data_IF_858236127720
#
_entry.id   IF_858236127720
#
_cell.length_a   1.000
_cell.length_b   1.000
_cell.length_c   1.000
_cell.angle_alpha   90.00
_cell.angle_beta   90.00
_cell.angle_gamma   90.00
#
_symmetry.space_group_name_H-M   'P 1'
#
loop_
_entity.id
_entity.type
_entity.pdbx_description
1 polymer ?
#
# COMPACT_ATOMS: atom_id res chain seq x y z
N UNK A 1 11.33 11.94 20.50
CA UNK A 1 10.76 10.08 20.00
C UNK A 1 11.68 8.98 19.18
N UNK A 2 11.35 7.78 19.79
CA UNK A 2 12.24 6.84 18.75
C UNK A 2 11.36 6.78 17.59
N UNK A 3 12.17 6.13 16.66
CA UNK A 3 11.54 6.39 14.86
C UNK A 3 11.12 5.11 14.96
N UNK A 4 9.97 4.76 14.42
CA UNK A 4 9.49 3.22 14.27
C UNK A 4 9.32 2.53 12.89
N UNK A 5 9.63 3.91 11.67
CA UNK A 5 9.48 3.31 10.61
C UNK A 5 10.40 1.86 10.43
N UNK A 6 11.83 1.81 10.49
CA UNK A 6 12.41 0.51 10.45
C UNK A 6 11.68 -0.83 10.95
N UNK A 7 11.40 -0.51 12.45
CA UNK A 7 10.14 -1.61 13.33
C UNK A 7 9.21 -2.42 12.21
N UNK A 8 8.32 -1.24 12.06
CA UNK A 8 6.89 -1.67 11.45
C UNK A 8 7.23 -1.75 9.99
N UNK A 9 8.31 -1.17 9.23
CA UNK A 9 8.21 -1.82 7.70
C UNK A 9 8.87 -2.98 8.15
N UNK A 10 9.88 -3.89 9.03
CA UNK A 10 9.95 -5.33 8.93
C UNK A 10 8.91 -6.36 9.75
N UNK A 11 8.22 -5.38 10.65
CA UNK A 11 6.56 -6.56 10.83
C UNK A 11 5.63 -6.49 9.77
N UNK A 12 5.51 -5.62 8.98
CA UNK A 12 4.63 -5.62 7.37
C UNK A 12 5.09 -6.95 6.57
N UNK A 13 6.76 -6.48 6.68
CA UNK A 13 7.32 -7.37 5.53
C UNK A 13 7.09 -8.96 5.83
N UNK A 14 6.93 -9.01 7.39
CA UNK A 14 7.16 -10.25 7.80
C UNK A 14 6.08 -11.06 7.50
N UNK A 15 5.10 -10.17 8.04
CA UNK A 15 3.60 -10.44 7.89
C UNK A 15 2.71 -10.65 6.29
N UNK A 16 3.76 -10.02 5.21
CA UNK A 16 3.08 -10.34 3.81
C UNK A 16 3.51 -11.77 4.01
N UNK A 17 4.97 -11.46 4.17
CA UNK A 17 5.75 -12.86 4.00
C UNK A 17 5.17 -14.65 4.31
N UNK A 18 4.52 -14.32 5.67
CA UNK A 18 3.76 -15.54 5.83
C UNK A 18 2.62 -15.55 6.32
N UNK A 19 1.44 -14.90 5.40
CA UNK A 19 0.53 -14.22 5.60
C UNK A 19 -0.59 -14.23 7.02
N UNK A 20 0.45 -13.59 7.43
CA UNK A 20 -0.05 -13.55 8.65
C UNK A 20 -0.32 -11.76 9.19
N UNK A 21 -1.39 -11.46 9.67
CA UNK A 21 -1.58 -10.20 10.35
C UNK A 21 -0.71 -9.02 10.97
N UNK A 22 -0.35 -8.25 10.35
CA UNK A 22 0.38 -7.28 11.09
C UNK A 22 -0.36 -6.63 12.32
N UNK A 23 -0.45 -6.60 13.70
CA UNK A 23 -1.27 -6.18 14.41
C UNK A 23 -0.39 -5.41 15.06
N UNK A 24 -1.21 -4.27 15.44
CA UNK A 24 -0.49 -2.69 16.32
C UNK A 24 -1.74 -2.53 17.60
N UNK A 25 -0.60 -2.92 18.70
CA UNK A 25 -1.10 -2.38 19.59
C UNK A 25 -1.79 -0.87 19.94
N UNK A 26 -2.23 -0.56 21.17
CA UNK A 26 -2.90 0.68 21.39
C UNK A 26 -1.03 1.49 21.86
N UNK A 27 -1.38 2.85 20.83
CA UNK A 27 -0.18 3.49 20.74
C UNK A 27 0.26 4.32 19.94
N UNK A 28 1.35 5.56 20.23
CA UNK A 28 1.77 6.31 18.75
C UNK A 28 2.87 5.98 18.67
N UNK A 29 2.90 5.39 16.97
CA UNK A 29 4.39 4.87 16.13
C UNK A 29 4.40 5.85 15.55
N UNK A 30 6.05 6.89 15.84
CA UNK A 30 6.54 8.08 15.09
C UNK A 30 7.36 7.47 13.76
N UNK A 31 6.92 7.63 12.76
CA UNK A 31 7.49 7.59 11.29
C UNK A 31 8.28 8.60 10.68
N UNK A 32 9.48 8.13 10.38
CA UNK A 32 10.43 9.43 9.05
C UNK A 32 10.46 9.19 7.98
N UNK A 33 8.95 7.68 7.67
CA UNK A 33 9.55 7.57 6.09
C UNK A 33 7.90 6.72 5.46
N UNK A 34 7.71 6.80 4.80
CA UNK A 34 6.57 5.80 4.28
C UNK A 34 6.58 3.98 4.37
N UNK A 35 5.53 3.83 5.36
CA UNK A 35 5.23 2.78 5.29
C UNK A 35 5.03 1.48 4.25
N UNK A 36 5.46 1.24 3.69
CA UNK A 36 5.58 0.14 2.10
C UNK A 36 4.68 -1.04 2.63
N UNK A 37 3.01 -1.23 2.43
CA UNK A 37 2.70 -2.31 2.77
C UNK A 37 1.97 -2.77 1.26
N UNK A 38 3.20 -3.10 0.39
CA UNK A 38 2.92 -4.05 -0.85
C UNK A 38 2.63 -5.07 -0.79
N UNK A 39 2.05 -5.65 -1.48
CA UNK A 39 1.39 -6.71 -2.11
C UNK A 39 2.12 -7.57 -2.74
N UNK A 40 2.79 -8.60 -2.74
CA UNK A 40 3.29 -9.32 -3.85
C UNK A 40 3.26 -10.95 -4.68
N UNK A 41 2.98 -10.73 -5.55
CA UNK A 41 2.05 -11.68 -7.01
C UNK A 41 3.36 -12.51 -6.73
N UNK A 42 3.36 -13.93 -6.59
CA UNK A 42 4.12 -14.65 -6.74
C UNK A 42 3.06 -15.77 -7.75
N UNK A 43 3.80 -15.53 -8.67
CA UNK A 43 4.19 -16.51 -9.87
C UNK A 43 4.28 -17.93 -10.11
N UNK A 44 4.27 -18.35 -9.55
CA UNK A 44 4.94 -20.10 -9.57
C UNK A 44 4.56 -21.12 -9.91
N UNK A 45 5.12 -21.96 -11.06
CA UNK A 45 4.40 -23.09 -11.43
C UNK A 45 5.17 -23.57 -12.38
N UNK A 46 4.96 -24.65 -13.06
CA UNK A 46 5.35 -25.05 -14.14
C UNK A 46 4.76 -24.13 -15.39
N UNK A 47 5.08 -24.09 -15.99
CA UNK A 47 4.82 -23.88 -17.52
C UNK A 47 4.03 -24.97 -17.78
N UNK A 48 2.53 -25.17 -17.76
CA UNK A 48 2.12 -26.18 -18.72
C UNK A 48 1.20 -25.80 -19.87
N UNK A 49 1.92 -25.83 -20.98
CA UNK A 49 0.74 -25.47 -22.68
C UNK A 49 1.01 -24.33 -22.46
N UNK A 50 1.67 -22.92 -21.67
CA UNK A 50 1.80 -21.67 -21.83
C UNK A 50 0.73 -21.06 -20.74
N UNK A 51 0.73 -21.67 -19.45
CA UNK A 51 -0.51 -21.09 -18.40
C UNK A 51 0.27 -21.87 -17.33
N UNK A 52 0.16 -20.66 -16.75
CA UNK A 52 0.93 -20.43 -14.80
C UNK A 52 -0.42 -21.39 -14.20
N UNK A 53 0.18 -22.50 -13.71
CA UNK A 53 -0.80 -23.28 -13.04
C UNK A 53 -1.08 -22.66 -11.27
N UNK A 54 -0.18 -21.99 -11.10
CA UNK A 54 -0.55 -21.47 -9.68
C UNK A 54 -0.06 -20.05 -9.66
N UNK A 55 -0.91 -19.22 -8.70
CA UNK A 55 -0.54 -17.91 -8.48
C UNK A 55 -0.30 -17.80 -6.84
N UNK A 56 0.26 -17.67 -6.05
CA UNK A 56 0.39 -17.45 -4.90
C UNK A 56 -0.05 -15.79 -4.54
N UNK A 57 -0.66 -15.29 -4.23
CA UNK A 57 -1.01 -13.41 -3.02
C UNK A 57 -0.16 -13.47 -2.20
N UNK A 58 0.48 -12.78 -1.43
CA UNK A 58 0.98 -12.46 -0.40
C UNK A 58 0.37 -11.02 -0.38
N UNK A 59 -0.42 -10.66 0.78
CA UNK A 59 -1.19 -9.58 1.03
C UNK A 59 -0.68 -9.03 2.56
N UNK A 60 -0.55 -7.52 2.50
CA UNK A 60 -0.48 -6.88 3.40
C UNK A 60 -1.99 -7.06 4.32
N UNK A 61 -2.17 -7.28 5.91
CA UNK A 61 -3.24 -7.23 6.36
C UNK A 61 -2.80 -6.27 8.06
N UNK A 62 -3.07 -4.77 7.84
CA UNK A 62 -2.21 -4.53 9.10
C UNK A 62 -3.90 -3.88 9.28
N UNK A 63 -4.01 -4.48 11.23
CA UNK A 63 -4.98 -4.63 11.55
C UNK A 63 -4.40 -3.45 13.51
N UNK A 64 -4.96 -2.53 13.74
CA UNK A 64 -5.23 -1.81 14.60
C UNK A 64 -5.78 -2.84 16.25
N UNK A 65 -5.17 -2.29 17.57
CA UNK A 65 -6.31 -3.24 18.48
C UNK A 65 -7.61 -2.23 18.79
N UNK A 66 -8.90 -2.73 18.96
CA UNK A 66 -9.82 -2.58 19.38
C UNK A 66 -9.85 -2.14 20.65
N UNK A 67 -9.25 -2.73 21.91
CA UNK A 67 -9.23 -3.45 23.12
C UNK A 67 -9.09 -2.23 24.31
N UNK A 68 -8.17 -1.07 23.77
CA UNK A 68 -7.81 -0.04 24.57
C UNK A 68 -8.79 1.70 24.30
N UNK A 69 -8.84 2.13 25.10
CA UNK A 69 -9.40 3.53 24.73
C UNK A 69 -9.24 4.51 23.82
N UNK A 70 -7.96 4.21 22.43
CA UNK A 70 -7.87 4.72 21.89
C UNK A 70 -7.05 3.80 20.56
N UNK A 71 -7.31 3.85 19.41
CA UNK A 71 -6.73 3.54 18.21
C UNK A 71 -5.22 3.41 17.92
N UNK A 72 -4.21 2.66 17.53
CA UNK A 72 -2.89 2.94 17.52
C UNK A 72 -2.79 3.69 16.66
N UNK A 73 -2.27 5.07 16.63
CA UNK A 73 -2.04 6.10 15.50
C UNK A 73 -0.25 6.18 14.97
N UNK A 74 -0.45 5.94 13.44
CA UNK A 74 1.03 6.39 12.90
C UNK A 74 1.19 7.68 12.60
N UNK A 75 2.23 8.23 13.21
CA UNK A 75 2.14 9.68 13.38
C UNK A 75 3.86 9.72 12.59
N UNK A 76 3.50 10.39 11.08
CA UNK A 76 4.36 11.16 10.31
C UNK A 76 5.19 12.40 11.38
N UNK A 77 6.33 12.30 11.42
CA UNK A 77 7.51 13.05 11.80
C UNK A 77 7.57 14.66 11.38
N UNK A 78 7.60 15.75 12.23
CA UNK A 78 7.26 17.20 11.71
C UNK A 78 8.44 17.13 10.37
N UNK A 79 8.47 17.43 9.41
CA UNK A 79 9.37 18.09 8.39
C UNK A 79 9.53 16.99 7.26
N UNK A 80 9.04 15.75 7.58
CA UNK A 80 9.41 14.52 7.04
C UNK A 80 9.39 14.27 5.37
N UNK A 81 8.16 15.16 4.92
CA UNK A 81 7.73 15.54 3.40
C UNK A 81 7.40 16.81 3.69
N UNK A 82 8.42 17.80 3.23
CA UNK A 82 7.91 19.25 3.54
C UNK A 82 7.60 19.82 2.04
N UNK A 83 7.57 19.43 0.43
CA UNK A 83 7.83 19.50 -0.33
C UNK A 83 7.13 18.53 -1.19
N UNK A 84 5.87 19.45 -1.65
CA UNK A 84 5.00 18.52 -2.33
C UNK A 84 5.75 18.38 -4.16
N UNK A 85 6.33 16.96 -4.44
CA UNK A 85 6.40 16.66 -5.95
C UNK A 85 5.04 16.34 -6.34
N UNK A 86 4.54 16.28 -7.59
CA UNK A 86 3.33 15.77 -8.17
C UNK A 86 4.06 14.55 -9.03
N UNK A 87 5.13 14.80 -9.22
CA UNK A 87 6.00 12.92 -9.52
C UNK A 87 6.43 12.58 -8.41
N UNK A 88 6.74 12.36 -7.21
CA UNK A 88 7.14 11.47 -6.30
C UNK A 88 5.78 11.80 -4.95
N UNK A 89 4.78 11.81 -5.42
CA UNK A 89 3.77 11.33 -4.26
C UNK A 89 4.12 10.76 -3.11
N UNK A 90 4.33 11.15 -1.68
CA UNK A 90 4.81 10.40 -0.67
C UNK A 90 3.59 10.32 0.42
N UNK A 91 3.38 9.31 0.73
CA UNK A 91 2.38 8.77 1.35
C UNK A 91 2.94 8.42 3.11
N UNK A 92 1.98 8.22 3.90
CA UNK A 92 2.81 8.25 5.66
C UNK A 92 2.60 6.60 5.23
N UNK A 93 1.09 5.75 5.03
CA UNK A 93 1.06 4.27 4.30
C UNK A 93 0.72 4.21 2.96
N UNK A 94 1.31 3.24 2.26
CA UNK A 94 1.07 2.93 0.68
C UNK A 94 0.73 1.68 0.47
N UNK A 95 -0.20 1.19 -0.04
CA UNK A 95 -0.71 0.06 -0.46
C UNK A 95 -0.24 0.00 -1.61
N UNK A 96 0.33 -1.64 -2.97
CA UNK A 96 0.79 -0.88 -4.10
C UNK A 96 0.77 -2.71 -4.06
N UNK A 97 0.39 -2.85 -5.90
CA UNK A 97 0.92 -4.38 -6.39
C UNK A 97 2.58 -4.20 -6.79
N UNK A 98 3.23 -5.63 -6.26
CA UNK A 98 4.34 -5.80 -6.77
C UNK A 98 4.44 -6.75 -7.84
N UNK A 99 4.36 -6.55 -9.09
CA UNK A 99 4.68 -7.60 -9.99
C UNK A 99 6.35 -7.81 -10.08
N UNK A 100 6.76 -8.67 -9.36
CA UNK A 100 8.60 -8.63 -10.34
C UNK A 100 7.98 -8.91 -12.16
N UNK A 101 9.64 -8.62 -12.96
CA UNK A 101 9.13 -8.38 -13.80
C UNK A 101 9.44 -9.65 -14.46
N UNK A 102 8.72 -10.08 -15.50
CA UNK A 102 8.36 -11.64 -16.14
C UNK A 102 9.49 -11.73 -16.95
N UNK A 103 10.89 -11.44 -16.79
CA UNK A 103 12.10 -12.02 -17.73
C UNK A 103 13.35 -12.67 -17.24
N UNK A 104 12.91 -13.00 -15.76
CA UNK A 104 14.06 -13.83 -14.68
C UNK A 104 13.54 -15.28 -15.08
N UNK A 105 12.98 -15.78 -16.20
CA UNK A 105 12.85 -16.90 -16.89
C UNK A 105 14.33 -17.71 -16.46
N UNK A 106 14.53 -19.25 -16.59
CA UNK A 106 15.50 -19.89 -17.12
C UNK A 106 14.84 -21.15 -17.78
N UNK A 107 15.52 -21.62 -18.56
CA UNK A 107 15.35 -22.76 -19.12
C UNK A 107 16.21 -24.00 -18.32
N UNK A 108 15.21 -24.79 -17.69
CA UNK A 108 15.65 -27.03 -16.90
C UNK A 108 16.36 -27.25 -17.69
N UNK A 109 16.93 -28.36 -16.87
CA UNK A 109 17.70 -29.30 -17.06
C UNK A 109 16.80 -30.42 -18.39
N UNK A 110 15.67 -30.12 -18.66
CA UNK A 110 14.06 -30.35 -19.45
C UNK A 110 14.38 -29.63 -20.63
N UNK A 111 14.92 -28.51 -20.56
CA UNK A 111 14.42 -27.37 -21.89
C UNK A 111 12.89 -26.81 -21.34
N UNK A 112 12.72 -26.96 -20.14
CA UNK A 112 11.38 -25.88 -19.78
C UNK A 112 11.96 -24.74 -19.36
N UNK A 113 10.90 -23.41 -19.71
CA UNK A 113 10.67 -22.55 -19.20
C UNK A 113 10.56 -22.27 -18.06
N UNK A 114 10.81 -21.48 -16.75
CA UNK A 114 11.00 -21.89 -15.62
C UNK A 114 11.39 -20.08 -14.95
N UNK A 115 10.18 -19.54 -13.97
CA UNK A 115 10.68 -18.78 -13.35
C UNK A 115 11.02 -18.53 -12.01
N UNK A 116 12.81 -18.29 -11.85
CA UNK A 116 12.68 -18.82 -10.74
C UNK A 116 12.60 -16.69 -9.65
N UNK A 117 12.17 -17.17 -8.86
CA UNK A 117 11.54 -16.22 -8.13
C UNK A 117 12.42 -15.89 -6.33
N UNK A 118 13.61 -15.03 -6.40
CA UNK A 118 14.08 -14.65 -4.94
C UNK A 118 13.03 -14.02 -4.62
N UNK A 119 12.70 -13.92 -3.27
CA UNK A 119 11.89 -13.19 -2.55
C UNK A 119 12.89 -12.07 -2.72
N UNK A 120 12.74 -10.72 -2.77
CA UNK A 120 13.62 -9.49 -2.97
C UNK A 120 13.70 -9.56 -1.28
N UNK A 121 14.81 -9.05 -1.13
CA UNK A 121 15.62 -9.01 0.47
C UNK A 121 14.24 -7.77 1.22
N UNK A 122 14.00 -7.76 1.98
CA UNK A 122 13.28 -7.49 2.87
C UNK A 122 13.86 -5.84 2.76
N UNK A 123 14.23 -4.74 2.61
CA UNK A 123 14.48 -3.90 1.29
C UNK A 123 14.51 -3.64 -0.13
N UNK A 124 13.91 -3.53 -0.56
CA UNK A 124 13.63 -2.54 -2.14
C UNK A 124 14.21 -1.48 -2.62
N UNK A 125 15.56 -1.44 -2.49
CA UNK A 125 16.03 -0.19 -2.59
C UNK A 125 15.27 1.11 -3.90
N UNK A 126 14.91 1.89 -3.54
CA UNK A 126 14.02 3.19 -4.30
C UNK A 126 14.32 3.19 -5.95
N UNK A 127 15.66 2.45 -6.12
CA UNK A 127 16.26 2.43 -7.22
C UNK A 127 15.33 0.79 -8.65
N UNK A 128 15.07 -0.12 -7.57
CA UNK A 128 14.27 -0.96 -7.80
C UNK A 128 13.26 -0.92 -7.93
N UNK A 129 11.95 0.20 -7.82
CA UNK A 129 10.80 0.76 -8.36
C UNK A 129 10.66 0.96 -9.47
N UNK A 130 11.80 0.78 -10.68
CA UNK A 130 12.22 1.52 -12.46
C UNK A 130 11.86 -0.16 -12.87
N UNK A 131 12.72 -1.09 -12.11
CA UNK A 131 12.88 -2.51 -12.47
C UNK A 131 11.66 -3.42 -12.66
N UNK A 132 10.76 -3.07 -11.61
CA UNK A 132 9.53 -3.52 -11.34
C UNK A 132 8.16 -3.21 -11.75
N UNK A 133 7.86 -3.14 -13.06
CA UNK A 133 6.65 -2.66 -13.43
C UNK A 133 5.68 -2.78 -12.20
N UNK A 134 5.14 -1.52 -12.04
CA UNK A 134 4.38 -0.62 -11.06
C UNK A 134 2.81 -1.11 -11.88
N UNK A 135 2.05 -1.76 -11.54
CA UNK A 135 0.87 -1.33 -12.20
C UNK A 135 -0.06 -2.81 -12.30
N UNK A 136 -0.80 -3.12 -11.52
CA UNK A 136 -1.70 -4.02 -11.97
C UNK A 136 -2.57 -3.69 -10.62
N UNK A 137 -3.90 -2.98 -10.74
CA UNK A 137 -4.66 -2.84 -9.75
C UNK A 137 -5.49 -4.77 -9.38
N UNK A 138 -4.71 -5.53 -9.42
CA UNK A 138 -4.83 -7.02 -9.19
C UNK A 138 -4.45 -7.27 -7.58
N UNK A 139 -4.40 -6.14 -6.73
CA UNK A 139 -4.57 -6.22 -4.73
C UNK A 139 -5.63 -6.74 -4.32
N UNK A 140 -5.80 -8.07 -4.95
CA UNK A 140 -6.98 -8.39 -4.07
C UNK A 140 -6.98 -9.26 -2.69
N UNK A 141 -7.65 -8.54 -1.52
CA UNK A 141 -7.66 -8.99 0.30
C UNK A 141 -6.21 -8.39 1.01
N UNK A 142 -6.23 -6.72 0.76
CA UNK A 142 -5.54 -6.31 1.59
C UNK A 142 -6.04 -5.56 2.39
N UNK A 143 -6.01 -5.45 4.11
CA UNK A 143 -6.63 -4.56 5.12
C UNK A 143 -5.98 -3.78 5.61
N UNK A 144 -6.95 -2.17 5.61
CA UNK A 144 -6.24 -1.63 6.83
C UNK A 144 -7.58 -1.20 7.71
N UNK A 145 -7.28 -1.57 9.00
CA UNK A 145 -8.60 -1.44 9.90
C UNK A 145 -8.18 -1.15 11.36
N UNK A 146 -8.57 -0.21 12.10
CA UNK A 146 -8.43 0.25 13.31
C UNK A 146 -7.54 1.14 13.45
N UNK A 147 -6.85 1.76 12.53
CA UNK A 147 -5.36 2.43 12.94
C UNK A 147 -5.41 3.43 12.17
N UNK A 148 -5.24 4.86 12.92
CA UNK A 148 -5.45 6.23 12.66
C UNK A 148 -4.05 6.56 12.06
N UNK A 149 -3.73 7.61 11.03
CA UNK A 149 -3.12 8.68 10.67
C UNK A 149 -2.67 9.53 10.88
N UNK A 150 -1.74 10.21 11.67
CA UNK A 150 -1.63 11.43 12.03
C UNK A 150 -0.20 12.33 10.91
N UNK A 151 -0.51 13.31 10.84
CA UNK A 151 0.43 13.98 9.65
C UNK A 151 0.96 15.53 10.86
N UNK A 152 2.66 15.23 11.46
CA UNK A 152 2.40 16.26 11.77
C UNK A 152 3.14 17.31 11.01
N UNK A 153 3.60 18.41 11.80
CA UNK A 153 3.15 19.98 10.67
C UNK A 153 4.74 20.04 10.19
N UNK A 154 4.56 21.03 9.04
CA UNK A 154 5.74 20.84 8.16
C UNK A 154 6.17 19.80 7.40
N UNK A 155 4.85 19.19 6.72
CA UNK A 155 4.67 18.21 5.84
C UNK A 155 3.73 18.30 4.76
N UNK A 156 4.13 19.28 4.02
CA UNK A 156 3.10 19.79 3.21
C UNK A 156 2.76 19.02 1.45
N UNK A 157 4.25 18.27 0.99
CA UNK A 157 4.42 16.95 0.30
C UNK A 157 3.62 16.05 1.12
N UNK A 158 3.07 15.62 2.11
CA UNK A 158 2.82 14.64 2.74
C UNK A 158 1.12 14.21 2.24
N UNK A 159 1.18 13.08 2.28
CA UNK A 159 -0.65 12.46 1.87
C UNK A 159 -0.71 11.25 2.88
N UNK A 160 -1.86 10.44 3.11
CA UNK A 160 -2.10 9.64 4.23
C UNK A 160 -1.62 8.71 4.07
N UNK A 161 -3.42 8.08 3.67
CA UNK A 161 -3.16 6.56 2.97
C UNK A 161 -3.46 6.55 1.27
N UNK A 162 -2.26 5.66 0.74
CA UNK A 162 -2.78 5.07 -0.45
C UNK A 162 -3.31 3.91 -0.57
N UNK A 163 -4.34 3.67 -1.51
CA UNK A 163 -4.87 2.30 -0.55
C UNK A 163 -5.84 1.82 -2.25
N UNK A 164 -5.21 2.07 -3.68
CA UNK A 164 -5.85 1.21 -4.33
C UNK A 164 -5.95 -0.14 -5.08
N UNK A 165 -6.67 -0.69 -4.29
CA UNK A 165 -7.02 -2.19 -4.24
C UNK A 165 -8.12 -2.73 -5.09
N UNK A 166 -7.84 -4.15 -5.49
CA UNK A 166 -9.56 -4.87 -5.86
C UNK A 166 -10.45 -5.20 -4.70
N UNK A 167 -10.62 -6.05 -5.26
CA UNK A 167 -11.59 -7.48 -4.78
C UNK A 167 -11.41 -7.69 -3.24
N UNK A 168 -12.40 -7.39 -2.50
CA UNK A 168 -12.20 -8.27 -1.02
C UNK A 168 -11.19 -7.26 -0.26
N UNK A 169 -11.01 -6.44 -0.54
CA UNK A 169 -10.10 -5.24 0.37
C UNK A 169 -10.91 -4.18 1.03
N UNK A 170 -9.92 -3.97 2.17
CA UNK A 170 -10.74 -3.10 3.20
C UNK A 170 -10.40 -1.93 3.85
N UNK A 171 -10.98 -0.78 4.07
CA UNK A 171 -10.61 0.22 4.58
C UNK A 171 -11.07 0.53 5.89
N UNK A 172 -10.87 0.43 7.39
CA UNK A 172 -12.31 0.71 8.00
C UNK A 172 -11.93 1.03 9.32
N UNK A 173 -12.81 1.92 9.99
CA UNK A 173 -12.47 2.17 11.38
C UNK A 173 -11.41 3.39 11.43
N UNK A 174 -10.90 4.39 10.53
CA UNK A 174 -9.39 5.15 10.28
C UNK A 174 -9.98 6.83 10.43
N UNK A 175 -9.16 7.51 10.94
CA UNK A 175 -8.93 8.75 10.97
C UNK A 175 -7.77 9.32 10.56
N UNK A 176 -7.75 10.15 9.87
CA UNK A 176 -6.45 10.72 8.81
C UNK A 176 -6.56 11.90 9.44
N UNK A 177 -5.36 12.73 10.09
CA UNK A 177 -5.59 14.36 10.87
C UNK A 177 -3.91 14.97 10.43
N UNK A 178 -4.12 15.78 9.63
CA UNK A 178 -3.09 16.97 9.43
C UNK A 178 -3.15 17.60 10.75
N UNK A 179 -1.98 18.09 10.99
CA UNK A 179 -1.65 18.80 12.03
C UNK A 179 -1.06 20.44 11.48
N UNK A 180 -0.80 20.10 10.36
CA UNK A 180 -0.70 21.30 9.58
C UNK A 180 -0.79 21.30 8.00
N UNK A 181 -0.01 21.81 7.13
CA UNK A 181 -0.51 21.90 5.77
C UNK A 181 -0.29 20.10 5.45
N UNK A 182 -0.80 19.83 3.92
CA UNK A 182 -0.79 18.38 3.79
C UNK A 182 -1.19 18.38 2.47
N UNK A 183 -1.01 17.51 1.88
CA UNK A 183 -1.87 16.90 0.65
C UNK A 183 -3.47 16.44 0.61
N UNK A 184 -3.37 15.14 0.32
CA UNK A 184 -4.25 14.22 0.11
C UNK A 184 -4.58 13.36 1.52
N UNK A 185 -5.59 13.27 2.01
CA UNK A 185 -5.99 12.08 3.21
C UNK A 185 -5.89 11.28 2.83
N UNK A 186 -7.08 10.62 1.63
CA UNK A 186 -7.22 8.99 1.15
C UNK A 186 -7.10 8.98 -0.15
N UNK A 187 -6.64 7.98 -1.19
CA UNK A 187 -6.12 8.02 -2.28
C UNK A 187 -6.28 6.69 -2.74
N UNK A 188 -7.50 6.36 -3.73
CA UNK A 188 -7.65 4.95 -4.53
C UNK A 188 -8.22 4.65 -3.34
N UNK A 189 -9.69 4.34 -3.20
CA UNK A 189 -10.33 3.71 -2.21
C UNK A 189 -11.09 2.52 -3.29
N UNK A 190 -10.77 1.36 -2.33
CA UNK A 190 -10.71 0.19 -3.08
C UNK A 190 -12.19 -0.06 -3.75
N UNK A 191 -12.28 -0.95 -4.81
CA UNK A 191 -13.27 -1.08 -5.68
C UNK A 191 -13.91 -2.78 -5.88
N UNK A 192 -14.65 -2.79 -7.01
CA UNK A 192 -15.07 -4.69 -6.69
C UNK A 192 -15.60 -5.42 -6.12
N UNK A 193 -16.64 -4.80 -5.07
CA UNK A 193 -16.94 -5.83 -3.56
C UNK A 193 -16.01 -5.99 -2.69
N UNK A 194 -15.26 -4.46 -2.30
CA UNK A 194 -14.33 -4.13 -1.60
C UNK A 194 -14.82 -2.82 -0.72
N UNK A 195 -14.76 -2.34 0.27
CA UNK A 195 -15.61 -1.24 0.87
C UNK A 195 -14.49 -0.44 1.98
N UNK A 196 -14.71 1.03 1.76
CA UNK A 196 -14.15 1.50 3.03
C UNK A 196 -15.52 2.53 3.51
N UNK A 197 -15.04 2.16 4.98
CA UNK A 197 -16.01 2.17 6.09
C UNK A 197 -15.44 2.86 7.50
N UNK A 198 -16.33 3.75 7.65
CA UNK A 198 -16.36 4.81 9.01
C UNK A 198 -14.82 5.81 8.78
N UNK A 199 -14.49 6.06 7.95
CA UNK A 199 -13.11 6.63 7.39
C UNK A 199 -13.56 8.47 7.93
N UNK A 200 -13.00 8.63 8.44
CA UNK A 200 -12.40 10.18 9.08
C UNK A 200 -11.53 11.09 8.60
N UNK A 201 -11.79 11.98 7.78
CA UNK A 201 -10.44 12.77 7.36
C UNK A 201 -10.69 14.24 7.95
N UNK A 202 -9.34 15.01 8.26
CA UNK A 202 -9.44 16.54 8.92
C UNK A 202 -8.11 16.89 8.64
N UNK A 203 -8.76 18.35 7.81
CA UNK A 203 -7.45 18.80 6.90
C UNK A 203 -7.02 18.24 5.97
N UNK A 204 -5.65 19.08 5.40
CA UNK A 204 -5.13 18.40 4.01
C UNK A 204 -5.70 19.51 2.76
N UNK A 205 -5.01 19.72 1.81
CA UNK A 205 -5.91 20.03 0.44
C UNK A 205 -7.05 19.10 0.02
N UNK A 206 -6.40 17.99 0.08
CA UNK A 206 -7.64 17.16 -0.84
C UNK A 206 -8.23 15.79 0.35
N UNK A 207 -9.42 15.92 0.67
CA UNK A 207 -9.62 14.64 1.49
C UNK A 207 -9.96 13.30 1.07
N UNK A 208 -10.51 13.45 0.05
CA UNK A 208 -10.54 11.73 -1.10
C UNK A 208 -10.11 12.28 -2.46
N UNK A 209 -8.90 11.44 -2.62
CA UNK A 209 -8.83 11.50 -4.10
C UNK A 209 -9.15 9.90 -4.62
N UNK A 210 -10.18 9.99 -5.64
CA UNK A 210 -10.86 8.90 -6.13
C UNK A 210 -10.26 8.39 -7.37
N UNK A 211 -8.89 9.28 -7.80
CA UNK A 211 -8.12 8.88 -9.21
C UNK A 211 -7.07 7.68 -8.81
N UNK A 212 -7.20 6.43 -8.94
CA UNK A 212 -6.35 5.80 -9.29
C UNK A 212 -5.36 6.11 -10.32
N UNK A 213 -4.43 7.13 -9.76
CA UNK A 213 -3.45 7.35 -10.63
C UNK A 213 -2.19 6.34 -10.62
N UNK A 214 -2.25 5.45 -11.46
CA UNK A 214 -1.00 4.80 -11.71
C UNK A 214 -0.08 5.81 -12.06
N UNK A 215 1.21 6.03 -11.51
CA UNK A 215 2.84 6.45 -12.16
C UNK A 215 2.70 6.27 -13.29
N UNK A 216 2.50 7.07 -14.39
CA UNK A 216 2.60 6.66 -16.07
C UNK A 216 4.17 6.71 -16.05
N UNK A 217 4.93 6.00 -15.42
CA UNK A 217 6.33 6.09 -16.02
C UNK A 217 6.32 4.86 -16.23
N UNK A 218 5.65 3.78 -16.35
CA UNK A 218 5.77 2.55 -16.80
C UNK A 218 4.73 1.89 -18.02
N UNK A 219 4.81 2.60 -19.02
CA UNK A 219 4.78 2.06 -20.55
C UNK A 219 3.91 1.21 -21.11
N UNK A 220 2.51 1.92 -20.43
CA UNK A 220 0.95 1.36 -20.97
C UNK A 220 0.40 2.80 -21.23
N UNK A 221 0.07 3.11 -21.96
CA UNK A 221 -0.55 4.75 -22.25
C UNK A 221 -1.88 4.41 -22.51
N UNK A 222 -2.25 3.34 -22.56
CA UNK A 222 -4.06 2.84 -22.24
C UNK A 222 -4.40 1.73 -21.70
N UNK A 223 -4.01 1.46 -20.41
CA UNK A 223 -4.53 0.53 -19.22
C UNK A 223 -5.35 1.75 -18.50
N UNK A 224 -6.16 2.71 -18.96
CA UNK A 224 -7.00 3.12 -18.05
C UNK A 224 -6.87 3.41 -16.72
N UNK A 225 -6.32 4.53 -16.10
CA UNK A 225 -6.96 4.94 -15.04
C UNK A 225 -8.12 3.98 -14.23
N UNK A 226 -7.80 2.99 -13.80
CA UNK A 226 -8.56 1.86 -13.52
C UNK A 226 -9.21 2.80 -12.35
N UNK A 227 -10.35 3.37 -12.14
CA UNK A 227 -10.96 3.82 -11.48
C UNK A 227 -11.66 2.06 -11.04
N UNK A 228 -11.04 2.49 -9.66
CA UNK A 228 -12.15 0.54 -9.53
C UNK A 228 -13.13 0.41 -9.70
N UNK A 229 -14.46 -0.39 -10.36
CA UNK A 229 -16.01 -0.15 -10.75
C UNK A 229 -16.12 -0.24 -9.29
N UNK A 230 -17.27 0.77 -9.22
CA UNK A 230 -18.12 1.09 -8.10
C UNK A 230 -17.50 0.52 -6.78
N UNK A 231 -16.54 1.76 -5.70
CA UNK A 231 -15.88 2.13 -5.02
C UNK A 231 -17.29 2.21 -3.72
N UNK A 232 -17.26 1.14 -2.68
CA UNK A 232 -18.11 1.41 -1.44
C UNK A 232 -17.86 2.39 -0.27
N UNK A 233 -18.08 3.34 -0.60
CA UNK A 233 -18.04 4.43 1.03
C UNK A 233 -19.40 4.56 1.88
N UNK A 234 -19.15 3.93 3.18
CA UNK A 234 -19.70 4.27 3.74
C UNK A 234 -19.41 5.38 5.63
N UNK A 235 -20.13 5.89 6.04
CA UNK A 235 -19.38 6.66 7.15
C UNK A 235 -18.44 7.90 6.75
N UNK A 236 -18.15 8.05 5.49
CA UNK A 236 -17.06 9.40 5.36
C UNK A 236 -17.63 10.60 6.02
N UNK A 237 -16.35 11.04 6.49
CA UNK A 237 -16.35 12.42 7.09
C UNK A 237 -14.94 13.40 6.30
N UNK A 238 -15.39 14.30 5.98
CA UNK A 238 -14.41 15.32 5.23
C UNK A 238 -14.25 16.80 6.06
#
# INVERSE_FOLDING_TARGET
ELDSTAAIQQAVDFGRTYAMVTFFPEGIYTVSGTIKAWSLTRVGGEWENGKINREDFYVPVLVGSAAGASRPVIRLAPGTFPDYDPGDRRFVVEFRNFNPPSNRSFTDENGATRFRYEFPPVRLASTERERFGENTPDHIGPEFRGIDIEIAENNAGASGLRFPTAETSGVGDVEIRFLGDGHVGFQGPPGGGSATLNLTIIGGRIGLDTTNQNDQTGGFPNQGTGAQPTPVLTGLTL
#
